data_IF_805566224722
#
_entry.id   IF_805566224722
#
_cell.length_a   1.000
_cell.length_b   1.000
_cell.length_c   1.000
_cell.angle_alpha   90.00
_cell.angle_beta   90.00
_cell.angle_gamma   90.00
#
_symmetry.space_group_name_H-M   'P 1'
#
loop_
_entity.id
_entity.type
_entity.pdbx_description
1 polymer ?
#
# COMPACT_ATOMS: atom_id res chain seq x y z
N UNK A 1 -20.59 -29.14 -5.86
CA UNK A 1 -19.32 -28.05 -4.85
C UNK A 1 -19.58 -26.45 -6.04
N UNK A 2 -19.82 -25.81 -5.85
CA UNK A 2 -19.81 -24.49 -6.72
C UNK A 2 -18.89 -24.17 -6.86
N UNK A 3 -18.20 -23.76 -8.14
CA UNK A 3 -16.97 -23.65 -9.08
C UNK A 3 -16.57 -22.46 -7.82
N UNK A 4 -15.27 -22.44 -7.72
CA UNK A 4 -14.26 -20.61 -7.44
C UNK A 4 -14.30 -20.16 -8.34
N UNK A 5 -14.73 -18.58 -8.12
CA UNK A 5 -14.27 -17.76 -9.11
C UNK A 5 -13.42 -16.74 -8.87
N UNK A 6 -12.08 -17.01 -10.23
CA UNK A 6 -10.97 -16.52 -9.41
C UNK A 6 -10.65 -15.13 -9.90
N UNK A 7 -10.13 -13.65 -10.06
CA UNK A 7 -9.62 -12.48 -10.69
C UNK A 7 -8.23 -12.68 -10.61
N UNK A 8 -7.70 -12.63 -11.76
CA UNK A 8 -5.91 -12.59 -11.79
C UNK A 8 -5.46 -11.29 -12.12
N UNK A 9 -5.12 -10.59 -10.91
CA UNK A 9 -4.52 -9.22 -11.24
C UNK A 9 -3.20 -9.10 -11.97
N UNK A 10 -3.20 -8.34 -12.90
CA UNK A 10 -1.67 -8.16 -13.41
C UNK A 10 -1.04 -6.98 -13.22
N UNK A 11 0.06 -6.85 -13.01
CA UNK A 11 0.68 -5.91 -13.44
C UNK A 11 1.33 -6.06 -15.12
N UNK A 12 1.30 -4.41 -15.92
CA UNK A 12 1.57 -4.58 -17.00
C UNK A 12 2.56 -5.09 -17.47
N UNK A 13 3.06 -4.97 -18.35
CA UNK A 13 4.64 -5.63 -19.08
C UNK A 13 5.25 -3.91 -19.13
N UNK A 14 6.12 -3.29 -19.18
CA UNK A 14 6.66 -2.03 -19.23
C UNK A 14 6.86 -2.12 -20.56
N UNK A 15 6.43 -1.27 -21.79
CA UNK A 15 6.61 -1.23 -23.39
C UNK A 15 7.37 0.08 -23.83
N UNK A 16 8.09 0.55 -22.40
CA UNK A 16 9.03 2.12 -22.49
C UNK A 16 9.91 1.34 -23.65
N UNK A 17 10.58 1.58 -24.80
CA UNK A 17 11.86 1.24 -25.38
C UNK A 17 12.48 2.18 -24.47
N UNK A 18 13.66 1.67 -23.54
CA UNK A 18 14.94 2.72 -23.03
C UNK A 18 15.73 3.48 -23.91
N UNK A 19 15.81 4.65 -23.29
CA UNK A 19 16.07 5.88 -24.08
C UNK A 19 17.56 5.40 -24.70
N UNK A 20 18.19 5.88 -25.53
CA UNK A 20 19.47 5.80 -26.04
C UNK A 20 20.81 5.35 -25.58
N UNK A 21 20.62 6.58 -24.56
CA UNK A 21 21.99 6.73 -23.46
C UNK A 21 22.12 5.76 -22.49
N UNK A 22 21.00 4.84 -21.84
CA UNK A 22 21.27 3.95 -20.93
C UNK A 22 22.44 2.77 -21.18
N UNK A 23 22.99 2.42 -20.03
CA UNK A 23 24.02 1.52 -19.80
C UNK A 23 23.41 -0.15 -19.89
N UNK A 24 24.01 -0.44 -21.06
CA UNK A 24 24.09 -1.65 -21.36
C UNK A 24 23.88 -2.83 -20.36
N UNK A 25 24.46 -2.97 -19.05
CA UNK A 25 23.92 -3.75 -18.14
C UNK A 25 22.85 -3.38 -17.48
N UNK A 26 22.63 -2.07 -17.39
CA UNK A 26 20.86 -1.67 -17.43
C UNK A 26 19.60 -2.32 -18.09
N UNK A 27 19.97 -1.87 -18.95
CA UNK A 27 18.61 -2.65 -20.18
C UNK A 27 18.49 -4.09 -20.05
N UNK A 28 19.88 -4.68 -20.08
CA UNK A 28 19.94 -6.50 -19.89
C UNK A 28 18.92 -6.37 -18.86
N UNK A 29 19.36 -5.74 -17.73
CA UNK A 29 18.57 -6.21 -16.48
C UNK A 29 16.85 -5.36 -16.03
N UNK A 30 16.54 -4.65 -17.23
CA UNK A 30 15.55 -3.78 -17.39
C UNK A 30 15.01 -5.51 -18.08
N UNK A 31 15.50 -5.89 -19.29
CA UNK A 31 14.92 -6.82 -19.99
C UNK A 31 14.84 -8.33 -19.42
N UNK A 32 15.75 -8.27 -18.59
CA UNK A 32 15.37 -9.32 -17.53
C UNK A 32 14.36 -9.42 -16.56
N UNK A 33 13.91 -8.89 -15.94
CA UNK A 33 12.86 -7.78 -15.20
C UNK A 33 11.76 -8.36 -15.81
N UNK A 34 11.63 -7.81 -17.26
CA UNK A 34 10.74 -8.10 -17.94
C UNK A 34 10.12 -9.19 -18.42
N UNK A 35 11.43 -10.01 -18.53
CA UNK A 35 11.36 -11.34 -18.81
C UNK A 35 10.62 -12.32 -17.44
N UNK A 36 11.21 -12.35 -16.81
CA UNK A 36 11.43 -13.03 -15.30
C UNK A 36 9.58 -12.93 -15.05
N UNK A 37 8.79 -11.62 -14.97
CA UNK A 37 7.61 -11.42 -14.29
C UNK A 37 6.85 -11.36 -15.54
N UNK A 38 6.86 -12.08 -17.12
CA UNK A 38 6.51 -12.48 -17.81
C UNK A 38 5.88 -13.71 -17.59
N UNK A 39 7.10 -14.74 -17.53
CA UNK A 39 7.34 -16.01 -17.44
C UNK A 39 6.38 -16.20 -15.73
N UNK A 40 6.54 -15.25 -15.06
CA UNK A 40 5.17 -15.82 -13.31
C UNK A 40 4.09 -15.26 -14.14
N UNK A 41 3.70 -14.59 -14.95
CA UNK A 41 2.40 -14.46 -15.43
C UNK A 41 1.84 -15.84 -16.08
N UNK A 42 2.21 -16.86 -17.04
CA UNK A 42 2.25 -17.46 -17.56
C UNK A 42 2.68 -19.08 -17.33
N UNK A 43 3.03 -18.83 -15.46
CA UNK A 43 3.12 -20.11 -15.06
C UNK A 43 1.58 -19.71 -14.15
N UNK A 44 1.69 -18.71 -13.83
CA UNK A 44 0.18 -18.86 -13.04
C UNK A 44 -0.99 -18.92 -13.68
N UNK A 45 -1.00 -18.96 -14.84
CA UNK A 45 -2.23 -18.93 -15.86
C UNK A 45 -1.83 -20.76 -15.72
N UNK A 46 -0.72 -21.47 -16.12
CA UNK A 46 -0.76 -22.16 -16.44
C UNK A 46 -1.11 -23.73 -15.27
N UNK A 47 -1.14 -23.17 -14.51
CA UNK A 47 -1.20 -23.63 -12.80
C UNK A 47 -2.92 -23.52 -12.96
N UNK A 48 -3.57 -22.53 -13.06
CA UNK A 48 -5.40 -21.93 -12.77
C UNK A 48 -5.78 -22.61 -13.78
N UNK A 49 -5.02 -23.14 -15.06
CA UNK A 49 -5.54 -23.92 -16.26
C UNK A 49 -5.89 -25.34 -15.65
N UNK A 50 -5.01 -26.28 -14.84
CA UNK A 50 -5.26 -27.02 -14.05
C UNK A 50 -6.13 -27.37 -13.27
N UNK A 51 -6.56 -26.21 -12.46
CA UNK A 51 -7.77 -26.29 -11.60
C UNK A 51 -8.44 -25.87 -11.83
N UNK A 52 -9.67 -27.00 -10.72
CA UNK A 52 -11.30 -27.40 -11.26
C UNK A 52 -11.95 -25.68 -10.42
N UNK A 53 -11.36 -24.43 -11.00
CA UNK A 53 -11.74 -23.23 -10.64
C UNK A 53 -11.87 -22.48 -11.76
N UNK A 54 -13.43 -21.08 -12.01
CA UNK A 54 -13.25 -20.16 -12.97
C UNK A 54 -12.35 -19.00 -12.75
N UNK A 55 -11.72 -18.67 -13.79
CA UNK A 55 -11.33 -17.67 -13.86
C UNK A 55 -11.39 -16.28 -14.78
N UNK A 56 -11.00 -15.04 -14.73
CA UNK A 56 -10.03 -14.38 -15.64
C UNK A 56 -9.17 -13.18 -15.16
N UNK A 57 -8.41 -12.76 -16.36
CA UNK A 57 -6.92 -12.23 -16.09
C UNK A 57 -7.86 -10.88 -16.91
N UNK A 58 -7.10 -9.87 -15.87
CA UNK A 58 -7.06 -7.74 -15.78
C UNK A 58 -6.11 -7.44 -15.59
N UNK A 59 -5.40 -6.53 -16.22
CA UNK A 59 -4.92 -5.55 -16.10
C UNK A 59 -5.12 -4.69 -15.41
N UNK A 60 -3.99 -4.36 -14.28
CA UNK A 60 -4.31 -3.77 -13.14
C UNK A 60 -4.72 -1.90 -13.43
N UNK A 61 -4.36 -1.64 -14.48
CA UNK A 61 -4.46 -0.23 -15.21
C UNK A 61 -5.70 -0.35 -16.14
N UNK A 62 -6.52 -1.15 -16.46
CA UNK A 62 -8.02 -1.30 -16.69
C UNK A 62 -9.15 -2.11 -15.81
N UNK A 63 -8.23 -1.85 -14.61
CA UNK A 63 -9.28 -1.56 -13.44
C UNK A 63 -10.01 -0.29 -12.92
N UNK A 64 -11.29 -0.29 -12.65
CA UNK A 64 -12.07 1.49 -12.81
C UNK A 64 -13.13 0.88 -11.79
N UNK A 65 -14.17 -0.32 -11.40
CA UNK A 65 -14.62 -0.68 -11.06
C UNK A 65 -14.22 -1.28 -9.65
N UNK A 66 -15.41 -1.53 -8.72
CA UNK A 66 -15.33 -2.34 -7.23
C UNK A 66 -14.91 -4.07 -7.98
N UNK A 67 -14.17 -4.65 -7.12
CA UNK A 67 -13.85 -6.09 -7.54
C UNK A 67 -15.19 -6.82 -6.60
N UNK A 68 -15.78 -7.46 -7.56
CA UNK A 68 -16.96 -7.83 -7.18
C UNK A 68 -17.33 -9.27 -7.51
N UNK A 69 -17.95 -10.09 -7.28
CA UNK A 69 -18.36 -11.52 -7.69
C UNK A 69 -17.26 -12.73 -7.98
N UNK A 70 -16.41 -12.52 -7.14
CA UNK A 70 -14.73 -13.34 -7.24
C UNK A 70 -14.86 -13.67 -5.48
N UNK A 71 -14.63 -15.27 -5.81
CA UNK A 71 -14.50 -15.82 -4.16
C UNK A 71 -12.87 -15.37 -4.04
N UNK A 72 -11.82 -15.25 -4.55
CA UNK A 72 -10.44 -14.84 -4.38
C UNK A 72 -9.83 -13.77 -5.47
N UNK A 73 -9.38 -13.10 -4.94
CA UNK A 73 -7.81 -11.95 -6.03
C UNK A 73 -6.97 -12.80 -5.90
N UNK A 74 -6.03 -12.78 -6.99
CA UNK A 74 -4.66 -13.38 -7.38
C UNK A 74 -4.17 -12.04 -7.62
N UNK A 75 -2.70 -11.41 -7.18
CA UNK A 75 -2.22 -10.09 -8.47
C UNK A 75 -1.07 -10.78 -8.00
N UNK A 76 -0.50 -10.45 -9.55
CA UNK A 76 0.69 -11.16 -10.06
C UNK A 76 1.94 -9.82 -10.32
N UNK A 77 2.65 -9.63 -9.61
CA UNK A 77 3.41 -8.62 -9.42
C UNK A 77 4.47 -7.97 -8.04
N UNK A 78 3.63 -7.57 -7.34
CA UNK A 78 4.23 -7.18 -5.79
C UNK A 78 3.61 -6.33 -5.37
N UNK A 79 4.10 -5.54 -4.08
CA UNK A 79 2.96 -5.09 -3.62
C UNK A 79 2.08 -3.84 -3.92
N UNK A 80 2.88 -3.27 -5.03
CA UNK A 80 1.66 -2.12 -5.65
C UNK A 80 0.86 -2.72 -6.48
N UNK A 81 0.73 -4.02 -7.04
CA UNK A 81 -0.53 -4.57 -7.70
C UNK A 81 -1.16 -5.37 -6.38
N UNK A 82 -1.11 -5.28 -5.58
CA UNK A 82 -1.86 -5.95 -4.27
C UNK A 82 -2.39 -4.59 -3.71
N UNK A 83 -2.04 -3.40 -3.43
CA UNK A 83 -2.45 -2.19 -3.03
C UNK A 83 -3.35 -1.86 -3.79
N UNK A 84 -3.78 -2.11 -5.18
CA UNK A 84 -3.74 -1.36 -6.15
C UNK A 84 -5.38 -2.34 -6.35
N UNK A 85 -5.06 -3.38 -5.86
CA UNK A 85 -6.21 -4.69 -6.00
C UNK A 85 -7.44 -4.21 -4.16
N UNK A 86 -6.40 -3.90 -3.47
CA UNK A 86 -7.11 -3.90 -1.94
C UNK A 86 -7.78 -2.23 -1.99
N UNK A 87 -7.51 -1.43 -2.75
CA UNK A 87 -8.21 0.01 -3.09
C UNK A 87 -10.22 -0.40 -4.07
N UNK A 88 -9.93 -1.52 -4.40
CA UNK A 88 -10.87 -1.54 -5.31
C UNK A 88 -11.75 -2.98 -4.68
N UNK A 89 -11.29 -3.62 -3.49
CA UNK A 89 -11.99 -4.47 -2.52
C UNK A 89 -12.77 -3.95 -1.64
N UNK A 90 -13.56 -4.94 -1.02
CA UNK A 90 -14.45 -4.90 0.12
C UNK A 90 -13.76 -5.67 1.25
N UNK A 91 -14.28 -6.12 2.68
CA UNK A 91 -13.79 -6.82 3.58
C UNK A 91 -14.63 -8.31 3.57
N UNK A 92 -15.13 -8.74 2.24
CA UNK A 92 -15.26 -10.18 2.49
C UNK A 92 -14.20 -11.00 1.64
N UNK A 93 -13.85 -10.31 0.19
CA UNK A 93 -12.93 -10.99 -0.98
C UNK A 93 -11.59 -10.86 -0.02
N UNK A 94 -10.60 -12.15 0.05
CA UNK A 94 -9.71 -12.09 0.01
C UNK A 94 -8.32 -11.85 -0.83
N UNK A 95 -7.42 -11.63 -0.82
CA UNK A 95 -6.21 -11.65 -1.63
C UNK A 95 -4.91 -12.35 -1.46
N UNK A 96 -4.79 -13.27 -2.46
CA UNK A 96 -3.45 -13.56 -2.56
C UNK A 96 -2.24 -12.71 -3.14
N UNK A 97 -1.08 -11.93 -2.98
CA UNK A 97 -0.08 -11.97 -3.58
C UNK A 97 1.35 -12.71 -3.77
N UNK A 98 1.21 -12.65 -5.50
CA UNK A 98 2.60 -13.01 -5.65
C UNK A 98 3.54 -12.35 -6.00
N UNK A 99 4.51 -12.44 -5.29
CA UNK A 99 5.84 -11.74 -5.72
C UNK A 99 6.32 -11.99 -7.42
N UNK A 100 6.32 -11.55 -8.09
CA UNK A 100 6.69 -12.33 -9.76
C UNK A 100 8.18 -12.00 -9.88
N UNK A 101 8.80 -11.37 -9.37
CA UNK A 101 10.26 -10.50 -9.68
C UNK A 101 10.81 -10.18 -8.06
N UNK A 102 11.16 -11.36 -7.15
CA UNK A 102 11.42 -10.57 -5.89
C UNK A 102 13.07 -10.70 -5.91
N UNK A 103 13.65 -9.61 -5.29
CA UNK A 103 15.21 -9.23 -5.24
C UNK A 103 15.94 -10.47 -5.07
N UNK A 104 16.95 -10.66 -5.79
CA UNK A 104 18.03 -11.32 -5.42
C UNK A 104 18.99 -11.08 -4.87
N UNK A 105 19.55 -11.42 -3.73
CA UNK A 105 20.72 -11.15 -2.74
C UNK A 105 21.88 -10.98 -3.66
N UNK A 106 22.24 -11.74 -4.23
CA UNK A 106 23.34 -12.13 -5.45
C UNK A 106 23.28 -11.16 -6.67
N UNK A 107 22.61 -10.61 -7.04
CA UNK A 107 22.84 -9.34 -8.06
C UNK A 107 22.40 -8.36 -7.51
N UNK A 108 21.69 -7.94 -6.10
CA UNK A 108 22.50 -6.43 -5.44
C UNK A 108 23.93 -6.48 -5.43
N UNK A 109 24.51 -7.87 -4.72
CA UNK A 109 26.08 -7.31 -4.63
C UNK A 109 26.63 -7.14 -5.50
N UNK A 110 26.57 -8.27 -6.88
CA UNK A 110 27.04 -8.33 -8.00
C UNK A 110 27.15 -6.45 -8.46
N UNK A 111 25.73 -6.10 -8.19
CA UNK A 111 25.96 -4.65 -9.57
C UNK A 111 26.01 -3.46 -8.90
N UNK A 112 26.08 -3.52 -7.09
CA UNK A 112 25.49 -2.56 -6.28
C UNK A 112 26.46 -1.29 -6.46
N UNK A 113 27.45 -1.46 -7.09
CA UNK A 113 28.53 0.03 -7.76
C UNK A 113 28.22 0.64 -8.60
N UNK A 114 27.24 0.00 -9.64
CA UNK A 114 27.12 0.27 -10.95
C UNK A 114 25.36 1.18 -11.29
N UNK A 115 24.62 0.45 -10.22
CA UNK A 115 23.27 1.09 -10.33
C UNK A 115 22.45 -0.38 -8.94
N UNK A 116 21.18 0.52 -8.86
CA UNK A 116 20.45 0.02 -8.16
C UNK A 116 19.93 -1.46 -8.94
N UNK A 117 20.31 -2.48 -8.38
CA UNK A 117 19.60 -3.90 -8.76
C UNK A 117 18.52 -4.58 -7.93
N UNK A 118 18.02 -4.06 -6.88
CA UNK A 118 16.72 -4.36 -6.16
C UNK A 118 15.82 -4.40 -7.09
N UNK A 119 15.13 -5.20 -6.75
CA UNK A 119 13.87 -5.92 -7.61
C UNK A 119 12.57 -5.25 -6.61
N UNK A 120 11.23 -6.42 -6.32
CA UNK A 120 10.37 -6.60 -5.62
C UNK A 120 10.87 -6.73 -4.40
N UNK A 121 10.42 -6.32 -3.19
CA UNK A 121 10.87 -6.95 -1.49
C UNK A 121 9.15 -7.48 -1.46
N UNK A 122 8.25 -7.63 -2.66
CA UNK A 122 6.69 -8.23 -1.84
C UNK A 122 6.43 -8.34 -0.43
N UNK A 123 6.72 -7.56 0.53
CA UNK A 123 6.08 -7.91 1.79
C UNK A 123 4.96 -8.19 2.10
N UNK A 124 4.04 -8.09 1.78
CA UNK A 124 2.83 -9.01 1.58
C UNK A 124 2.28 -9.99 0.99
N UNK A 125 2.75 -10.35 -0.34
CA UNK A 125 3.21 -11.52 -1.12
C UNK A 125 3.03 -12.59 -0.19
N UNK A 126 2.22 -13.23 -0.27
CA UNK A 126 2.45 -14.89 0.56
C UNK A 126 3.69 -15.81 -0.71
N UNK A 127 3.39 -15.39 -2.05
CA UNK A 127 3.84 -16.77 -2.96
C UNK A 127 4.74 -16.20 -3.90
N UNK A 128 5.68 -16.57 -4.55
CA UNK A 128 6.76 -16.27 -5.41
C UNK A 128 6.07 -17.53 -6.33
N UNK A 129 7.13 -17.34 -7.09
CA UNK A 129 7.37 -18.51 -8.26
C UNK A 129 7.31 -19.68 -8.23
N UNK A 130 8.08 -20.28 -6.70
CA UNK A 130 8.71 -21.44 -6.54
C UNK A 130 7.11 -21.83 -5.62
N UNK A 131 6.43 -21.29 -5.09
CA UNK A 131 5.60 -21.72 -4.10
C UNK A 131 4.29 -21.61 -4.34
N UNK A 132 4.03 -20.60 -5.54
CA UNK A 132 2.53 -20.46 -5.27
C UNK A 132 1.31 -21.49 -5.47
N UNK A 133 1.78 -22.87 -5.99
CA UNK A 133 0.65 -23.83 -6.40
C UNK A 133 0.32 -24.31 -5.25
N UNK A 134 1.22 -24.19 -4.19
CA UNK A 134 0.94 -25.02 -2.83
C UNK A 134 0.07 -24.01 -2.35
N UNK A 135 0.35 -22.58 -2.19
CA UNK A 135 -0.33 -21.72 -1.46
C UNK A 135 -1.61 -21.59 -2.01
N UNK A 136 -2.14 -21.12 -3.53
CA UNK A 136 -3.27 -21.18 -4.24
C UNK A 136 -3.90 -22.80 -3.53
N UNK A 137 -3.53 -23.77 -3.41
CA UNK A 137 -4.46 -24.68 -2.92
C UNK A 137 -4.93 -24.71 -1.78
N UNK A 138 -3.68 -24.24 -0.60
CA UNK A 138 -4.14 -24.51 0.45
C UNK A 138 -5.17 -22.99 0.71
N UNK A 139 -5.09 -22.64 -0.04
CA UNK A 139 -5.83 -21.46 -0.01
C UNK A 139 -7.77 -21.40 -0.54
N UNK A 140 -7.75 -22.21 -1.53
CA UNK A 140 -9.20 -22.60 -2.20
C UNK A 140 -9.56 -23.86 -1.12
N UNK A 141 -8.57 -24.31 -0.51
CA UNK A 141 -9.18 -25.87 0.62
C UNK A 141 -9.71 -25.32 1.72
N UNK A 142 -9.33 -23.47 1.72
CA UNK A 142 -9.39 -23.18 3.00
C UNK A 142 -8.00 -23.90 4.37
N UNK A 143 -7.31 -24.01 4.08
CA UNK A 143 -6.64 -24.66 4.72
C UNK A 143 -5.01 -23.27 5.36
N UNK A 144 -5.19 -22.15 4.84
CA UNK A 144 -4.47 -21.04 4.34
C UNK A 144 -5.74 -20.48 5.24
N UNK A 145 -5.50 -19.57 6.10
CA UNK A 145 -6.65 -18.63 6.39
C UNK A 145 -6.46 -17.18 6.20
N UNK A 146 -7.42 -16.30 5.48
CA UNK A 146 -6.62 -14.83 5.50
C UNK A 146 -6.45 -14.02 6.93
N UNK A 147 -5.44 -13.26 6.89
CA UNK A 147 -5.44 -12.19 7.90
C UNK A 147 -6.56 -11.22 7.17
N UNK A 148 -6.96 -10.23 9.01
CA UNK A 148 -7.45 -9.17 8.47
C UNK A 148 -6.28 -7.76 8.75
N UNK A 149 -5.88 -7.05 7.67
CA UNK A 149 -5.25 -5.76 7.66
C UNK A 149 -6.32 -4.50 7.60
N UNK A 150 -5.96 -3.86 8.61
CA UNK A 150 -6.46 -2.19 9.09
C UNK A 150 -6.18 -1.46 7.97
N UNK A 151 -6.96 -0.90 7.21
CA UNK A 151 -7.19 0.47 6.32
C UNK A 151 -7.59 1.66 7.00
N UNK A 152 -6.82 2.33 6.45
CA UNK A 152 -7.23 4.00 7.01
C UNK A 152 -8.23 4.79 6.12
N UNK A 153 -9.61 4.84 6.97
CA UNK A 153 -10.49 5.98 6.51
C UNK A 153 -10.26 7.20 6.25
N UNK A 154 -10.42 8.02 5.26
CA UNK A 154 -10.14 9.34 5.64
C UNK A 154 -11.48 9.87 5.07
N UNK A 155 -12.06 11.51 5.63
CA UNK A 155 -12.86 11.96 5.55
C UNK A 155 -12.23 13.52 4.99
N UNK A 156 -13.08 14.25 4.30
CA UNK A 156 -12.57 15.81 4.21
C UNK A 156 -13.98 16.10 3.83
N UNK A 157 -13.89 17.31 4.98
CA UNK A 157 -15.04 18.16 5.29
C UNK A 157 -16.55 17.13 5.51
N UNK A 158 -16.60 16.30 6.58
CA UNK A 158 -17.58 15.11 7.05
C UNK A 158 -17.80 14.01 5.85
N UNK A 159 -16.95 14.41 4.46
CA UNK A 159 -17.54 13.04 3.12
C UNK A 159 -16.43 12.52 3.56
N UNK A 160 -16.65 11.42 3.02
CA UNK A 160 -15.47 9.91 3.48
C UNK A 160 -15.05 9.90 1.60
N UNK A 161 -13.78 10.08 1.71
CA UNK A 161 -13.08 9.47 0.31
C UNK A 161 -13.41 7.93 0.04
N UNK A 162 -13.67 7.65 -1.19
CA UNK A 162 -13.53 6.18 -2.07
C UNK A 162 -12.98 5.28 -1.29
N UNK A 163 -11.31 5.87 -1.28
CA UNK A 163 -10.56 4.91 -1.57
C UNK A 163 -10.07 4.52 0.92
N UNK A 164 -9.55 3.54 0.75
CA UNK A 164 -8.87 3.53 1.75
C UNK A 164 -7.47 3.13 1.84
N UNK A 165 -6.76 3.76 2.81
CA UNK A 165 -4.86 3.45 2.40
C UNK A 165 -4.69 2.12 3.14
N UNK A 166 -3.90 1.55 2.68
CA UNK A 166 -3.45 -0.12 3.36
C UNK A 166 -1.99 0.43 3.61
N UNK A 167 -1.34 1.23 3.11
CA UNK A 167 0.18 1.57 3.75
C UNK A 167 -0.14 3.11 4.25
N UNK A 168 0.18 4.12 3.59
CA UNK A 168 -0.28 5.55 4.13
C UNK A 168 -1.10 6.41 3.81
N UNK A 169 -1.02 7.54 4.29
CA UNK A 169 -1.63 8.98 3.69
C UNK A 169 -0.62 10.15 3.72
N UNK A 170 -0.58 10.86 2.80
CA UNK A 170 0.57 11.84 3.14
C UNK A 170 -0.44 13.13 2.61
N UNK A 171 -0.76 13.96 3.72
CA UNK A 171 -1.37 15.32 3.41
C UNK A 171 0.14 16.34 3.11
N UNK A 172 -0.27 16.74 2.61
CA UNK A 172 0.92 18.22 2.03
C UNK A 172 0.37 19.12 0.83
N UNK A 173 1.00 19.72 1.02
CA UNK A 173 1.88 20.80 -0.31
C UNK A 173 2.13 19.85 -1.24
N UNK A 174 1.33 19.96 -2.84
CA UNK A 174 1.46 19.11 -3.80
C UNK A 174 3.39 19.51 -4.26
N UNK A 175 3.83 20.54 -4.40
CA UNK A 175 4.93 21.29 -4.38
C UNK A 175 6.05 20.87 -3.48
N UNK A 176 7.04 19.93 -3.14
CA UNK A 176 7.40 19.37 -2.10
C UNK A 176 9.00 20.36 -1.65
N UNK A 177 9.08 21.87 -2.72
CA UNK A 177 9.50 22.88 -2.08
C UNK A 177 8.72 24.10 -1.39
N UNK A 178 7.61 23.78 -1.14
CA UNK A 178 6.73 24.85 -0.37
C UNK A 178 6.53 24.54 1.17
N UNK A 179 5.93 25.11 2.20
CA UNK A 179 5.41 24.90 3.02
C UNK A 179 4.26 24.06 3.71
N UNK A 180 3.98 23.42 4.39
CA UNK A 180 2.81 22.76 4.83
C UNK A 180 2.41 23.59 5.84
N UNK A 181 0.88 23.94 6.00
CA UNK A 181 0.79 24.46 7.71
C UNK A 181 -0.94 23.89 7.60
N UNK A 182 -0.58 23.39 8.80
CA UNK A 182 -1.87 23.02 9.16
C UNK A 182 -1.65 22.37 11.03
N UNK A 183 -2.82 22.91 11.87
CA UNK A 183 -3.29 22.12 13.34
C UNK A 183 -3.69 20.53 13.26
N UNK A 184 -3.87 20.05 14.20
CA UNK A 184 -4.30 18.79 14.30
C UNK A 184 -4.38 18.51 15.69
N UNK A 185 -5.19 17.47 16.07
CA UNK A 185 -5.37 17.54 17.44
C UNK A 185 -6.14 15.83 17.13
N UNK A 186 -5.67 14.65 18.70
CA UNK A 186 -6.59 13.60 18.36
C UNK A 186 -8.02 13.45 19.02
N UNK A 187 -8.39 13.00 18.65
CA UNK A 187 -10.02 12.85 19.55
C UNK A 187 -10.34 11.10 19.59
N UNK A 188 -11.36 11.24 21.28
CA UNK A 188 -11.12 9.60 21.27
C UNK A 188 -13.40 9.76 20.79
N UNK A 189 -14.29 9.48 19.98
CA UNK A 189 -15.28 10.24 20.24
C UNK A 189 -15.50 12.02 19.73
N UNK A 190 -15.99 12.45 20.85
CA UNK A 190 -16.14 13.55 20.61
C UNK A 190 -15.21 14.68 21.78
N UNK A 191 -14.33 13.92 22.65
CA UNK A 191 -13.59 14.22 23.10
C UNK A 191 -11.62 14.50 22.98
N UNK A 192 -11.16 15.70 22.99
CA UNK A 192 -9.89 15.36 22.69
C UNK A 192 -9.25 14.84 23.46
N UNK A 193 -8.41 14.18 23.20
CA UNK A 193 -7.43 13.46 23.91
C UNK A 193 -5.90 13.64 23.39
N UNK A 194 -5.70 14.51 22.87
CA UNK A 194 -4.63 15.72 22.72
C UNK A 194 -5.21 17.12 23.14
N UNK A 195 -3.74 18.05 23.15
CA UNK A 195 -3.50 19.36 22.79
C UNK A 195 -3.53 19.99 21.24
N UNK A 196 -4.30 20.64 20.88
CA UNK A 196 -4.04 21.27 19.15
C UNK A 196 -2.45 21.41 19.32
N UNK A 197 -2.15 20.81 18.09
CA UNK A 197 -0.88 21.51 17.35
C UNK A 197 -1.30 22.12 16.58
N UNK A 198 -0.43 22.89 16.40
CA UNK A 198 -0.23 23.90 15.20
C UNK A 198 1.28 23.37 14.62
N UNK A 199 1.41 23.17 13.18
CA UNK A 199 2.23 22.93 12.47
C UNK A 199 2.55 23.52 10.79
N UNK A 200 4.00 23.76 10.99
CA UNK A 200 4.34 24.33 9.54
C UNK A 200 5.47 23.29 9.21
N UNK A 201 5.61 22.50 8.30
CA UNK A 201 6.28 21.21 8.18
C UNK A 201 5.94 20.58 6.42
N UNK A 202 7.00 19.52 6.02
CA UNK A 202 6.56 19.14 4.83
C UNK A 202 5.41 18.10 4.52
N UNK A 203 4.74 17.95 5.90
CA UNK A 203 3.26 17.27 5.77
C UNK A 203 3.23 16.68 6.99
N UNK A 204 1.91 15.74 6.83
CA UNK A 204 1.89 15.29 7.98
C UNK A 204 1.27 13.56 6.91
N UNK A 205 1.65 12.73 8.02
CA UNK A 205 1.62 11.21 7.11
C UNK A 205 1.34 10.01 8.40
N UNK A 206 0.15 9.15 8.02
CA UNK A 206 -0.45 8.69 8.73
C UNK A 206 -0.40 7.27 7.95
N UNK A 207 0.01 5.78 8.71
CA UNK A 207 0.60 4.70 8.20
C UNK A 207 -0.59 4.00 9.31
N UNK A 208 -0.76 2.52 8.47
CA UNK A 208 -0.75 1.52 9.29
C UNK A 208 0.19 0.69 9.56
N UNK A 209 0.03 -0.78 9.76
CA UNK A 209 0.47 -1.55 9.94
C UNK A 209 1.20 -1.97 9.09
N UNK A 210 0.73 -2.15 8.00
CA UNK A 210 1.44 -2.91 6.38
C UNK A 210 2.30 -2.07 6.18
N UNK A 211 1.94 -0.34 5.97
CA UNK A 211 2.67 0.82 5.65
C UNK A 211 3.54 0.92 6.65
N UNK A 212 3.81 0.43 7.72
CA UNK A 212 5.10 1.14 9.09
C UNK A 212 6.50 0.78 8.88
N UNK A 213 6.44 -0.38 7.31
CA UNK A 213 8.17 -0.74 7.15
C UNK A 213 8.37 -0.57 6.04
N UNK A 214 7.39 0.68 5.31
CA UNK A 214 7.98 1.25 4.42
C UNK A 214 8.23 3.14 4.42
N UNK A 215 7.19 3.60 3.65
CA UNK A 215 7.56 5.13 3.18
C UNK A 215 7.28 6.07 4.74
N UNK A 216 7.21 5.15 5.83
CA UNK A 216 6.57 5.57 7.43
C UNK A 216 8.19 5.19 8.06
N UNK A 217 8.66 4.10 7.77
CA UNK A 217 9.85 3.51 8.44
C UNK A 217 11.52 4.58 7.48
N UNK A 218 11.02 4.89 6.10
CA UNK A 218 11.73 6.15 6.07
C UNK A 218 12.36 7.25 6.29
N UNK A 219 11.16 7.31 7.06
CA UNK A 219 10.53 9.11 7.47
C UNK A 219 11.19 8.49 8.90
N UNK A 220 11.47 7.74 9.25
CA UNK A 220 11.91 7.45 11.21
C UNK A 220 11.05 6.98 11.63
N UNK A 221 10.29 6.25 11.23
CA UNK A 221 9.08 6.11 11.90
C UNK A 221 9.13 4.28 12.82
N UNK A 222 9.10 3.70 12.99
CA UNK A 222 8.68 2.41 13.72
C UNK A 222 7.72 1.31 13.20
N UNK A 223 8.50 0.06 12.60
CA UNK A 223 7.61 -1.08 12.62
C UNK A 223 6.46 -1.52 13.86
N UNK A 224 5.77 -1.88 12.90
CA UNK A 224 4.13 -2.01 13.64
C UNK A 224 3.66 -3.42 13.55
N UNK A 225 3.37 -4.56 14.62
CA UNK A 225 2.46 -5.86 14.21
C UNK A 225 1.78 -5.43 13.15
N UNK A 226 1.52 -6.67 12.33
CA UNK A 226 1.04 -6.66 11.12
C UNK A 226 -0.19 -6.29 11.33
N UNK A 227 -0.91 -7.38 12.26
CA UNK A 227 -2.29 -7.10 12.26
C UNK A 227 -2.45 -6.42 13.39
N UNK A 228 -2.23 -5.33 13.73
CA UNK A 228 -2.17 -4.15 14.89
C UNK A 228 -3.61 -3.16 14.21
N UNK A 229 -4.17 -2.19 15.13
CA UNK A 229 -5.75 -2.15 14.19
C UNK A 229 -5.39 -0.14 14.78
N UNK A 230 -4.01 0.17 15.80
CA UNK A 230 -3.53 1.46 15.93
C UNK A 230 -3.14 2.02 14.34
N UNK A 231 -2.82 2.78 14.12
CA UNK A 231 -2.17 3.89 13.39
C UNK A 231 -0.96 4.26 13.56
N UNK A 232 0.28 4.68 13.11
CA UNK A 232 1.16 5.74 13.57
C UNK A 232 1.11 6.89 12.42
N UNK A 233 1.26 7.57 13.24
CA UNK A 233 1.14 9.50 13.02
C UNK A 233 2.60 10.30 12.61
N UNK A 234 3.02 10.52 11.56
CA UNK A 234 4.00 11.51 11.50
C UNK A 234 4.31 13.09 10.82
N UNK A 235 4.67 13.91 11.35
CA UNK A 235 4.74 15.43 11.34
C UNK A 235 6.20 14.93 10.61
N UNK A 236 6.34 15.72 9.37
CA UNK A 236 7.39 15.34 8.69
C UNK A 236 7.99 16.79 8.59
N UNK A 237 9.62 16.59 9.01
CA UNK A 237 10.16 17.94 8.85
C UNK A 237 9.58 19.11 9.75
N UNK A 238 9.41 18.96 10.97
CA UNK A 238 8.80 20.21 11.42
C UNK A 238 9.58 21.26 12.13
N UNK A 239 9.56 22.62 11.81
CA UNK A 239 10.19 24.07 11.64
C UNK A 239 10.27 24.06 13.16
N UNK A 240 11.31 23.94 14.23
CA UNK A 240 10.95 24.49 15.69
C UNK A 240 9.94 23.99 16.39
N UNK A 241 9.33 23.16 16.53
CA UNK A 241 8.50 21.86 17.06
C UNK A 241 8.29 23.10 18.81
N UNK A 242 9.76 23.15 19.29
CA UNK A 242 9.39 23.68 20.43
C UNK A 242 9.05 22.58 21.73
N UNK A 243 8.03 23.31 22.51
CA UNK A 243 7.33 22.35 23.38
C UNK A 243 5.86 21.35 22.77
N UNK A 244 5.86 21.26 21.57
CA UNK A 244 5.02 19.97 21.33
C UNK A 244 5.75 19.36 20.60
N UNK A 245 7.19 18.96 20.81
CA UNK A 245 8.19 17.99 19.97
C UNK A 245 7.64 16.68 19.94
N UNK A 246 7.15 16.72 21.47
CA UNK A 246 6.34 14.70 21.62
C UNK A 246 5.48 14.84 20.73
N UNK A 247 4.71 15.64 20.28
CA UNK A 247 3.25 15.08 19.54
C UNK A 247 3.89 15.29 17.83
N UNK A 248 5.77 15.19 18.00
CA UNK A 248 5.39 15.02 16.02
C UNK A 248 5.53 13.71 15.38
N UNK A 249 5.15 12.59 16.40
CA UNK A 249 5.54 11.27 16.27
C UNK A 249 4.19 10.90 17.07
N UNK A 250 3.62 9.45 16.75
CA UNK A 250 2.94 9.07 18.40
C UNK A 250 2.06 7.78 17.24
N UNK A 251 0.68 7.40 18.10
CA UNK A 251 0.16 6.04 17.29
C UNK A 251 -1.18 6.98 17.76
N UNK A 252 -1.98 6.25 17.03
CA UNK A 252 -3.39 6.79 17.04
C UNK A 252 -3.81 5.08 17.12
N UNK A 253 -4.97 5.08 18.62
CA UNK A 253 -5.74 4.32 18.84
C UNK A 253 -6.88 3.76 18.09
N UNK A 254 -7.26 2.09 17.85
CA UNK A 254 -8.50 2.14 16.81
C UNK A 254 -9.66 2.91 17.55
N UNK A 255 -9.88 3.30 18.28
CA UNK A 255 -11.19 4.34 18.82
C UNK A 255 -10.94 5.89 18.53
N UNK A 256 -9.43 6.06 18.11
CA UNK A 256 -9.27 7.65 17.99
C UNK A 256 -9.50 8.08 16.59
N UNK A 257 -9.36 9.14 16.79
CA UNK A 257 -9.37 9.96 15.27
C UNK A 257 -8.80 10.99 15.41
N UNK A 258 -7.82 11.04 14.43
CA UNK A 258 -6.50 12.42 14.16
C UNK A 258 -7.40 13.44 13.24
N UNK A 259 -7.64 14.78 13.59
CA UNK A 259 -8.38 15.62 13.35
C UNK A 259 -7.82 16.71 12.83
N UNK A 260 -7.38 16.88 11.48
CA UNK A 260 -6.74 18.16 11.32
C UNK A 260 -7.18 19.19 10.30
N UNK A 261 -7.22 20.86 10.87
CA UNK A 261 -7.56 21.48 9.96
C UNK A 261 -6.49 21.77 8.93
N UNK A 262 -6.81 22.48 7.48
CA UNK A 262 -5.67 22.61 6.65
C UNK A 262 -5.48 24.34 6.75
N UNK A 263 -4.39 24.79 6.33
CA UNK A 263 -4.20 26.21 6.38
C UNK A 263 -3.44 26.64 5.33
N UNK A 264 -3.00 25.93 4.15
CA UNK A 264 -2.59 26.34 3.05
C UNK A 264 -3.86 26.66 2.15
N UNK A 265 -3.44 27.66 0.63
CA UNK A 265 -4.26 27.46 -0.43
C UNK A 265 -4.27 26.14 -1.48
N UNK A 266 -3.49 25.32 -0.94
CA UNK A 266 -2.98 24.36 -1.79
C UNK A 266 -2.71 23.40 -0.81
N UNK A 267 -3.60 21.77 -1.23
CA UNK A 267 -2.89 20.77 -0.35
C UNK A 267 -3.07 19.57 -0.52
N UNK A 268 -2.45 18.94 -0.90
CA UNK A 268 -3.11 17.45 -1.60
C UNK A 268 -3.09 16.54 -0.57
N UNK A 269 -3.94 15.38 -0.43
CA UNK A 269 -3.58 13.94 0.10
C UNK A 269 -3.54 12.86 -0.58
N UNK A 270 -2.56 11.99 -0.37
CA UNK A 270 -1.46 11.10 -0.92
C UNK A 270 -1.99 10.05 -0.52
N UNK A 271 -2.85 8.83 -1.11
CA UNK A 271 -3.27 7.32 -0.47
C UNK A 271 -2.17 6.72 -1.36
N UNK A 272 -1.47 5.87 -0.56
CA UNK A 272 -0.85 4.94 -0.88
C UNK A 272 0.26 5.10 -2.10
N UNK A 273 0.78 6.13 -2.19
CA UNK A 273 1.50 6.88 -3.36
C UNK A 273 0.75 7.83 -3.83
N UNK A 274 1.14 8.34 -5.10
CA UNK A 274 1.06 9.45 -5.88
C UNK A 274 -0.17 8.88 -6.88
N UNK A 275 -0.60 8.20 -7.28
CA UNK A 275 -1.71 7.94 -8.07
C UNK A 275 -3.06 8.28 -7.58
N UNK A 276 -3.14 7.86 -6.38
CA UNK A 276 -4.59 8.24 -5.33
C UNK A 276 -4.33 9.57 -4.93
N UNK A 277 -5.00 10.39 -5.18
CA UNK A 277 -4.79 12.02 -4.53
C UNK A 277 -5.85 12.83 -4.35
N UNK A 278 -6.20 13.31 -3.64
CA UNK A 278 -7.64 14.42 -3.38
C UNK A 278 -6.90 15.38 -2.89
N UNK A 279 -7.61 17.11 -3.81
CA UNK A 279 -7.05 18.33 -3.33
C UNK A 279 -7.48 19.14 -2.52
N UNK A 280 -7.00 19.52 -1.58
CA UNK A 280 -7.73 19.89 -0.31
C UNK A 280 -7.19 21.64 -0.82
N UNK A 281 -7.94 22.67 0.31
CA UNK A 281 -7.95 23.69 0.35
C UNK A 281 -7.76 24.42 1.59
N UNK A 282 -7.71 25.75 1.96
CA UNK A 282 -7.65 26.38 3.17
C UNK A 282 -9.18 26.29 3.78
N UNK A 283 -8.96 25.81 5.26
CA UNK A 283 -9.97 25.93 5.91
C UNK A 283 -10.58 23.84 6.05
N UNK A 284 -10.08 23.39 5.15
CA UNK A 284 -10.30 22.29 4.79
C UNK A 284 -10.39 21.23 6.20
N UNK A 285 -11.27 20.30 6.87
CA UNK A 285 -11.32 19.78 8.01
C UNK A 285 -10.96 18.53 7.36
N UNK A 286 -9.96 17.28 7.95
CA UNK A 286 -9.52 16.35 7.45
C UNK A 286 -9.64 15.47 8.85
N UNK A 287 -10.25 14.23 8.76
CA UNK A 287 -10.15 13.39 9.86
C UNK A 287 -9.43 12.03 8.95
N UNK A 288 -9.06 11.49 10.01
CA UNK A 288 -8.31 10.16 9.86
C UNK A 288 -8.28 8.83 10.41
N UNK A 289 -8.62 7.55 10.64
CA UNK A 289 -8.87 6.55 11.29
C UNK A 289 -9.24 5.17 11.20
N UNK A 290 -8.88 4.23 11.73
CA UNK A 290 -9.10 2.80 11.36
C UNK A 290 -9.87 2.45 11.29
N UNK A 291 -10.93 3.01 11.37
CA UNK A 291 -12.79 2.59 11.12
C UNK A 291 -12.98 1.65 9.71
N UNK A 292 -11.92 2.14 8.76
CA UNK A 292 -12.20 1.72 7.38
C UNK A 292 -12.63 -0.34 7.30
N UNK A 293 -13.29 -0.85 6.13
CA UNK A 293 -13.68 -2.13 6.70
C UNK A 293 -12.40 -2.71 6.12
N UNK A 294 -11.59 -3.62 6.73
CA UNK A 294 -10.64 -4.30 6.80
C UNK A 294 -10.47 -5.23 5.36
N UNK A 295 -8.87 -5.37 4.93
CA UNK A 295 -8.35 -5.88 4.16
C UNK A 295 -8.16 -7.75 4.30
N UNK A 296 -8.85 -8.69 3.62
CA UNK A 296 -8.47 -9.64 3.66
C UNK A 296 -7.28 -10.30 2.64
N UNK A 297 -6.35 -10.18 3.71
CA UNK A 297 -4.96 -11.06 2.98
C UNK A 297 -4.57 -11.97 3.38
N UNK A 298 -3.74 -13.06 2.13
CA UNK A 298 -3.03 -14.37 2.24
C UNK A 298 -1.64 -13.34 2.91
N UNK A 299 -1.13 -13.72 3.80
CA UNK A 299 0.48 -13.48 4.45
C UNK A 299 1.38 -14.53 4.21
N UNK A 300 2.53 -14.21 3.84
CA UNK A 300 3.65 -14.62 4.35
C UNK A 300 3.76 -15.42 6.11
N UNK A 301 4.08 -16.14 6.14
CA UNK A 301 3.92 -16.98 7.40
C UNK A 301 5.31 -16.55 8.40
N UNK A 302 6.27 -15.76 7.57
CA UNK A 302 7.01 -14.97 8.16
C UNK A 302 6.29 -13.77 9.13
N UNK A 303 4.94 -13.51 8.55
CA UNK A 303 4.79 -12.07 9.23
C UNK A 303 3.70 -12.72 9.95
N UNK A 304 3.35 -13.44 10.06
CA UNK A 304 2.42 -13.85 11.44
C UNK A 304 2.83 -14.41 12.98
#
# INVERSE_FOLDING_TARGET
>A
MMMKRLLLLLKPLSVSSPPSHIHPQIIQFLENRQKVHHDAINFCQAILQKKSVEWKAVLRNNLSHPINDVDLVVTVGGDGTLLQAGHLMDDKIPVLGLNSDPTQIDEVEEFSSEFDATRSTGHLCAATFENFEQVLDGTLEGQIVPSELTRTMISVNGLHLSTFALNDVLIAHPCPASLSRFSFRIKEGEQPCSPLINCRSSGLRVSTAAGSTAAMHSAGGFPMPILSQDLQYMVREPISPGAVSDFMHGLIKRDQTIVATWTCRKGVIYIDGSHINYTIQDGDTIEISSKAPVLKVILPHQLL
#
